data_IF_137137481691
#
_entry.id   IF_137137481691
#
_cell.length_a   1.000
_cell.length_b   1.000
_cell.length_c   1.000
_cell.angle_alpha   90.00
_cell.angle_beta   90.00
_cell.angle_gamma   90.00
#
_symmetry.space_group_name_H-M   'P 1'
#
loop_
_entity.id
_entity.type
_entity.pdbx_description
1 polymer ?
#
# COMPACT_ATOMS: atom_id res chain seq x y z
N UNK A 1 36.73 -20.98 13.94
CA UNK A 1 37.09 -20.57 12.69
C UNK A 1 36.01 -20.70 11.63
N UNK A 2 35.35 -19.59 11.87
CA UNK A 2 34.05 -18.78 10.92
C UNK A 2 34.12 -17.78 10.47
N UNK A 3 35.39 -17.02 10.99
CA UNK A 3 35.43 -15.13 10.78
C UNK A 3 35.60 -15.39 9.27
N UNK A 4 36.11 -15.88 8.45
CA UNK A 4 36.86 -15.20 6.76
C UNK A 4 36.22 -15.25 5.52
N UNK A 5 34.47 -16.13 5.88
CA UNK A 5 33.95 -16.14 4.32
C UNK A 5 33.04 -14.95 3.96
N UNK A 6 33.24 -13.96 4.95
CA UNK A 6 32.60 -12.34 4.83
C UNK A 6 33.43 -11.69 4.22
N UNK A 7 34.61 -11.67 4.48
CA UNK A 7 35.70 -10.91 3.65
C UNK A 7 35.91 -10.90 2.49
N UNK A 8 35.77 -12.42 2.03
CA UNK A 8 36.09 -12.86 0.64
C UNK A 8 35.19 -11.86 -0.83
N UNK A 9 34.41 -11.50 -0.67
CA UNK A 9 33.43 -10.68 -1.71
C UNK A 9 34.58 -9.48 -1.86
N UNK A 10 34.22 -8.57 -1.14
CA UNK A 10 35.34 -6.97 -0.76
C UNK A 10 36.46 -7.52 -1.43
N UNK A 11 37.54 -8.32 -0.97
CA UNK A 11 38.80 -8.41 -1.20
C UNK A 11 39.10 -8.80 -2.48
N UNK A 12 37.88 -9.37 -3.33
CA UNK A 12 37.51 -9.98 -4.79
C UNK A 12 37.43 -8.64 -5.54
N UNK A 13 36.71 -8.49 -5.34
CA UNK A 13 36.33 -7.23 -6.00
C UNK A 13 37.60 -5.78 -6.39
N UNK A 14 38.55 -5.34 -5.16
CA UNK A 14 39.59 -4.69 -4.93
C UNK A 14 40.97 -5.25 -6.09
N UNK A 15 40.81 -7.12 -5.59
CA UNK A 15 42.14 -7.51 -6.61
C UNK A 15 41.64 -7.58 -8.33
N UNK A 16 40.34 -7.59 -8.66
CA UNK A 16 40.05 -7.58 -9.81
C UNK A 16 40.48 -6.03 -10.25
N UNK A 17 40.41 -5.15 -9.98
CA UNK A 17 40.55 -3.50 -10.30
C UNK A 17 39.55 -2.79 -9.96
N UNK A 18 38.00 -3.63 -9.27
CA UNK A 18 37.05 -2.83 -9.34
C UNK A 18 36.96 -2.05 -8.10
N UNK A 19 38.21 -1.45 -7.50
CA UNK A 19 38.21 -0.66 -6.36
C UNK A 19 37.67 0.96 -6.64
N UNK A 20 36.57 1.04 -6.61
CA UNK A 20 35.65 1.94 -6.66
C UNK A 20 34.51 1.67 -7.00
N UNK A 21 34.02 0.73 -7.92
CA UNK A 21 32.96 0.20 -8.32
C UNK A 21 31.54 0.78 -6.98
N UNK A 22 30.47 1.15 -7.15
CA UNK A 22 29.44 1.45 -6.72
C UNK A 22 29.10 -0.19 -6.44
N UNK A 23 28.52 -0.53 -5.26
CA UNK A 23 27.26 -1.32 -5.27
C UNK A 23 26.15 -1.12 -5.69
N UNK A 24 25.88 -2.18 -6.77
CA UNK A 24 24.52 -1.87 -7.52
C UNK A 24 22.94 -2.57 -6.63
N UNK A 25 22.13 -2.28 -5.92
CA UNK A 25 21.58 -2.38 -5.57
C UNK A 25 19.87 -2.32 -6.59
N UNK A 26 18.91 -3.60 -6.71
CA UNK A 26 17.86 -3.75 -7.52
C UNK A 26 16.80 -3.55 -6.51
N UNK A 27 15.76 -2.53 -6.35
CA UNK A 27 14.56 -2.74 -5.64
C UNK A 27 13.31 -2.85 -6.81
N UNK A 28 12.87 -4.18 -6.24
CA UNK A 28 11.65 -5.09 -6.79
C UNK A 28 10.59 -4.99 -5.72
N UNK A 29 9.13 -5.12 -6.67
CA UNK A 29 8.21 -5.88 -5.54
C UNK A 29 6.76 -5.31 -6.77
N UNK A 30 5.78 -5.37 -5.67
CA UNK A 30 4.12 -4.98 -6.33
C UNK A 30 4.46 -3.64 -6.00
N UNK A 31 3.13 -2.69 -7.05
CA UNK A 31 3.06 -1.76 -6.92
C UNK A 31 2.37 -0.71 -5.74
N UNK A 32 3.04 0.45 -5.54
CA UNK A 32 2.56 1.15 -4.75
C UNK A 32 2.86 0.70 -3.45
N UNK A 33 4.06 0.25 -3.12
CA UNK A 33 4.32 -0.31 -1.68
C UNK A 33 5.86 1.02 -1.00
N UNK A 34 5.57 2.07 -1.94
CA UNK A 34 6.93 2.40 -1.37
C UNK A 34 8.26 2.82 -2.09
N UNK A 35 8.34 1.42 -3.05
CA UNK A 35 10.08 1.84 -3.31
C UNK A 35 10.39 2.79 -3.86
N UNK A 36 9.81 3.36 -4.78
CA UNK A 36 10.42 5.11 -5.23
C UNK A 36 10.82 6.13 -4.24
N UNK A 37 9.61 5.87 -3.23
CA UNK A 37 10.01 7.08 -1.80
C UNK A 37 10.90 6.45 -0.78
N UNK A 38 11.24 4.95 -0.71
CA UNK A 38 12.52 4.59 -0.06
C UNK A 38 14.04 5.10 -0.81
N UNK A 39 13.76 4.57 -2.54
CA UNK A 39 14.73 5.26 -3.16
C UNK A 39 15.24 6.76 -2.69
N UNK A 40 13.83 7.13 -2.97
CA UNK A 40 13.82 8.83 -2.52
C UNK A 40 14.75 9.39 -1.45
N UNK A 41 13.98 9.02 -0.34
CA UNK A 41 14.66 8.76 1.23
C UNK A 41 16.47 8.72 1.07
N UNK A 42 16.79 7.43 1.05
CA UNK A 42 17.76 7.01 0.73
C UNK A 42 18.92 8.08 -0.03
N UNK A 43 18.62 8.20 -0.68
CA UNK A 43 19.37 9.01 -2.04
C UNK A 43 19.42 10.67 -1.57
N UNK A 44 18.63 10.63 -0.34
CA UNK A 44 18.70 12.62 -0.01
C UNK A 44 17.71 13.44 -0.64
N UNK A 45 16.96 13.19 -1.55
CA UNK A 45 16.71 13.70 -2.95
C UNK A 45 15.47 13.15 -3.33
N UNK A 46 14.68 13.87 -4.20
CA UNK A 46 13.10 13.71 -4.84
C UNK A 46 13.55 13.01 -6.12
N UNK A 47 14.54 12.28 -6.14
CA UNK A 47 15.09 11.36 -7.67
C UNK A 47 14.64 10.20 -8.25
N UNK A 48 13.87 9.82 -7.75
CA UNK A 48 12.89 8.76 -8.21
C UNK A 48 10.89 9.33 -8.39
N UNK A 49 11.06 9.10 -9.31
CA UNK A 49 9.26 9.69 -9.54
C UNK A 49 8.26 8.72 -8.20
N UNK A 50 7.81 9.19 -7.30
CA UNK A 50 6.93 9.00 -6.21
C UNK A 50 5.70 9.61 -6.66
N UNK A 51 4.83 8.48 -6.65
CA UNK A 51 2.94 8.93 -6.22
C UNK A 51 2.35 8.37 -6.00
N UNK A 52 1.27 8.09 -5.46
CA UNK A 52 0.42 7.05 -4.60
C UNK A 52 -0.58 6.41 -5.36
N UNK A 53 0.03 6.74 -6.65
CA UNK A 53 -0.90 5.87 -7.64
C UNK A 53 0.06 4.83 -8.15
N UNK A 54 -0.60 3.21 -8.39
CA UNK A 54 -0.25 1.64 -9.80
C UNK A 54 0.35 2.47 -10.36
N UNK A 55 1.58 2.21 -10.83
CA UNK A 55 2.20 2.64 -12.48
C UNK A 55 2.58 3.92 -12.86
N UNK A 56 3.30 4.75 -11.70
CA UNK A 56 4.13 5.26 -11.86
C UNK A 56 5.39 5.18 -12.60
N UNK A 57 6.19 4.51 -11.91
CA UNK A 57 7.28 3.99 -12.43
C UNK A 57 7.15 3.28 -13.95
N UNK A 58 7.20 3.85 -14.63
CA UNK A 58 6.46 3.55 -16.14
C UNK A 58 8.30 2.15 -16.91
N UNK A 59 9.12 2.49 -16.53
CA UNK A 59 10.51 2.11 -16.74
C UNK A 59 11.27 2.52 -15.52
N UNK A 60 12.70 1.40 -16.01
CA UNK A 60 13.71 1.04 -15.08
C UNK A 60 14.27 2.38 -15.05
N UNK A 61 14.70 3.15 -13.56
CA UNK A 61 15.65 4.58 -13.81
C UNK A 61 16.74 3.94 -12.60
N UNK A 62 17.52 4.38 -13.38
CA UNK A 62 18.89 4.43 -11.96
C UNK A 62 19.11 5.36 -11.29
N UNK A 63 19.38 4.93 -10.20
CA UNK A 63 19.24 6.77 -9.26
C UNK A 63 20.90 6.43 -8.54
N UNK A 64 21.91 7.06 -8.91
CA UNK A 64 22.89 6.68 -8.18
C UNK A 64 23.44 8.03 -6.84
N UNK A 65 23.80 7.19 -6.01
CA UNK A 65 24.13 7.64 -5.01
C UNK A 65 25.74 7.59 -4.78
N UNK A 66 26.11 8.34 -3.24
CA UNK A 66 27.51 8.56 -3.03
C UNK A 66 28.19 6.29 -3.18
N UNK A 67 27.16 5.92 -2.43
CA UNK A 67 27.98 4.90 -2.35
C UNK A 67 27.10 3.35 -2.64
N UNK A 68 26.12 3.90 -3.27
CA UNK A 68 25.52 2.69 -4.28
C UNK A 68 24.41 3.46 -5.53
N UNK A 69 24.72 2.41 -6.68
CA UNK A 69 23.60 2.71 -7.61
C UNK A 69 22.66 2.03 -7.61
N UNK A 70 21.10 2.50 -7.47
CA UNK A 70 20.03 1.74 -7.19
C UNK A 70 19.02 1.99 -8.42
N UNK A 71 18.56 0.73 -8.64
CA UNK A 71 17.74 0.53 -9.71
C UNK A 71 15.97 0.46 -9.57
N UNK A 72 15.38 1.33 -9.58
CA UNK A 72 14.50 1.62 -9.65
C UNK A 72 13.25 0.48 -10.26
N UNK A 73 12.80 -0.48 -10.05
CA UNK A 73 11.86 -1.27 -11.38
C UNK A 73 10.13 -0.91 -11.07
N UNK A 74 10.02 -0.87 -11.97
CA UNK A 74 8.45 -1.05 -12.20
C UNK A 74 7.44 -1.99 -11.11
N UNK A 75 6.64 -1.76 -10.90
CA UNK A 75 5.95 -2.66 -9.80
C UNK A 75 5.28 -3.60 -10.61
N UNK A 76 5.55 -5.27 -10.25
CA UNK A 76 4.89 -6.00 -10.84
C UNK A 76 3.73 -6.74 -9.88
N UNK A 77 2.70 -7.05 -10.88
CA UNK A 77 1.69 -7.80 -10.09
C UNK A 77 1.63 -9.33 -11.49
N UNK A 78 1.51 -10.38 -10.44
CA UNK A 78 0.80 -11.43 -11.17
C UNK A 78 -0.52 -11.46 -11.91
N UNK A 79 -0.43 -11.97 -13.03
CA UNK A 79 -1.68 -12.46 -13.49
C UNK A 79 -3.23 -12.71 -12.88
N UNK A 80 -2.85 -13.51 -12.33
CA UNK A 80 -3.84 -14.24 -11.40
C UNK A 80 -3.30 -14.26 -9.73
N UNK A 81 -4.59 -13.94 -9.32
CA UNK A 81 -4.53 -14.09 -7.42
C UNK A 81 -5.22 -15.63 -7.04
N UNK A 82 -4.99 -16.36 -6.40
CA UNK A 82 -4.69 -17.75 -6.25
C UNK A 82 -6.17 -17.00 -4.80
N UNK A 83 -6.14 -16.08 -4.23
CA UNK A 83 -7.66 -16.01 -3.01
C UNK A 83 -8.15 -14.40 -3.63
N UNK A 84 -9.33 -14.58 -3.56
CA UNK A 84 -10.04 -13.68 -3.27
C UNK A 84 -9.59 -12.33 -2.19
N UNK A 85 -9.22 -12.92 -1.07
CA UNK A 85 -8.69 -12.15 0.16
C UNK A 85 -7.14 -11.39 -0.27
N UNK A 86 -5.99 -11.96 -1.27
CA UNK A 86 -5.09 -11.71 -1.81
C UNK A 86 -5.27 -10.46 -2.16
N UNK A 87 -6.06 -10.70 -3.86
CA UNK A 87 -6.87 -9.86 -4.27
C UNK A 87 -7.44 -8.31 -3.43
N UNK A 88 -8.17 -8.66 -2.78
CA UNK A 88 -8.90 -7.79 -1.37
C UNK A 88 -7.89 -6.62 -1.24
N UNK A 89 -6.98 -7.61 -0.50
CA UNK A 89 -5.79 -6.57 0.62
C UNK A 89 -4.59 -5.87 -0.81
N UNK A 90 -4.29 -6.21 -1.63
CA UNK A 90 -3.91 -5.67 -2.74
C UNK A 90 -4.56 -4.47 -3.14
N UNK A 91 -5.72 -4.67 -3.37
CA UNK A 91 -6.74 -3.29 -3.34
C UNK A 91 -6.78 -2.57 -2.78
N UNK A 92 -6.78 -3.16 -1.19
CA UNK A 92 -7.00 -1.79 -0.29
C UNK A 92 -5.38 -1.11 0.04
N UNK A 93 -4.15 -1.52 -0.14
CA UNK A 93 -2.98 -1.23 0.10
C UNK A 93 -2.52 0.07 -1.28
N UNK A 94 -3.82 -0.23 -2.79
CA UNK A 94 -3.21 0.73 -4.00
C UNK A 94 -2.27 -0.05 -4.79
N UNK A 95 -2.40 -1.10 -4.78
CA UNK A 95 -1.27 -1.88 -5.80
C UNK A 95 -1.75 -2.47 -6.84
N UNK A 96 -3.52 -1.92 -7.07
CA UNK A 96 -4.36 -2.20 -8.22
C UNK A 96 -5.05 -1.00 -8.48
N UNK A 97 -5.30 -0.56 -9.45
CA UNK A 97 -6.09 0.76 -10.33
C UNK A 97 -7.25 0.61 -9.36
N UNK A 98 -7.80 1.56 -8.79
CA UNK A 98 -8.97 1.76 -8.65
C UNK A 98 -10.09 1.78 -9.52
N UNK A 99 -9.68 2.58 -10.97
CA UNK A 99 -10.34 2.63 -12.11
C UNK A 99 -10.82 1.22 -12.68
N UNK A 100 -10.49 0.06 -12.03
CA UNK A 100 -10.89 -1.24 -12.49
C UNK A 100 -11.33 -2.23 -11.51
N UNK A 101 -12.00 -1.09 -10.03
CA UNK A 101 -12.32 -1.78 -9.35
C UNK A 101 -13.77 -1.22 -9.01
N UNK A 102 -14.86 -2.10 -8.48
CA UNK A 102 -15.62 -1.65 -7.58
C UNK A 102 -15.10 -0.99 -6.49
N UNK A 103 -15.27 -0.12 -6.63
CA UNK A 103 -14.75 1.24 -5.15
C UNK A 103 -15.76 0.93 -3.91
N UNK A 104 -17.09 1.44 -4.23
CA UNK A 104 -18.22 0.92 -3.08
C UNK A 104 -18.20 -0.49 -2.61
N UNK A 105 -17.94 -1.69 -2.84
CA UNK A 105 -17.76 -2.60 -2.46
C UNK A 105 -16.95 -3.04 -1.64
N UNK A 106 -15.50 -2.45 -2.79
CA UNK A 106 -14.72 -3.14 -1.80
C UNK A 106 -14.53 -2.19 -0.31
N UNK A 107 -14.77 -0.48 -0.91
CA UNK A 107 -14.82 0.37 0.52
C UNK A 107 -15.93 -0.84 1.38
N UNK A 108 -17.13 -1.30 1.51
CA UNK A 108 -17.49 -2.15 2.63
C UNK A 108 -17.04 -3.33 2.83
N UNK A 109 -15.67 -4.17 1.97
CA UNK A 109 -15.50 -5.25 2.60
C UNK A 109 -14.21 -4.65 3.36
N UNK A 110 -13.53 -3.31 2.87
CA UNK A 110 -13.06 -2.84 3.95
C UNK A 110 -13.14 -2.39 5.73
N UNK A 111 -14.67 -2.05 5.50
CA UNK A 111 -14.90 -1.68 6.73
C UNK A 111 -16.28 -2.73 7.46
N UNK A 112 -16.21 -4.36 7.12
CA UNK A 112 -15.81 -5.28 7.83
C UNK A 112 -15.04 -5.59 8.20
N UNK A 113 -13.95 -6.01 7.54
CA UNK A 113 -12.36 -6.11 7.75
C UNK A 113 -11.85 -5.42 9.31
N UNK A 114 -12.28 -3.87 9.06
CA UNK A 114 -11.96 -3.18 10.25
C UNK A 114 -12.52 -2.73 11.55
N UNK A 115 -14.15 -3.27 11.18
CA UNK A 115 -14.53 -3.81 12.12
C UNK A 115 -14.80 -5.09 13.23
N UNK A 116 -14.05 -6.18 12.46
CA UNK A 116 -13.54 -7.14 12.68
C UNK A 116 -11.90 -6.64 13.80
N UNK A 117 -11.13 -6.08 13.14
CA UNK A 117 -9.85 -6.51 13.45
C UNK A 117 -9.47 -4.70 14.59
N UNK A 118 -10.32 -3.72 13.84
CA UNK A 118 -9.38 -2.16 14.76
C UNK A 118 -11.22 -1.45 15.24
N UNK A 119 -11.95 -2.15 15.75
CA UNK A 119 -13.39 -1.70 15.61
C UNK A 119 -13.65 -0.23 16.34
N UNK A 120 -12.49 -0.05 16.90
CA UNK A 120 -12.31 1.86 17.99
C UNK A 120 -11.75 2.70 16.74
N UNK A 121 -10.97 1.63 16.01
CA UNK A 121 -10.53 2.89 14.82
C UNK A 121 -11.86 3.86 14.28
N UNK A 122 -12.82 2.67 13.63
CA UNK A 122 -13.85 3.36 12.73
C UNK A 122 -14.17 4.46 13.26
N UNK A 123 -14.54 4.08 14.56
CA UNK A 123 -15.49 4.17 15.86
C UNK A 123 -15.33 5.88 16.36
N UNK A 124 -14.41 6.10 16.29
CA UNK A 124 -13.48 7.08 16.67
C UNK A 124 -13.39 7.91 15.26
N UNK A 125 -12.90 7.43 14.77
CA UNK A 125 -12.82 8.42 13.17
C UNK A 125 -13.83 8.39 12.54
N UNK A 126 -15.32 7.72 12.56
CA UNK A 126 -16.27 8.17 11.69
C UNK A 126 -17.65 8.42 12.75
N UNK A 127 -17.35 8.66 14.20
CA UNK A 127 -18.13 8.37 15.24
C UNK A 127 -19.58 7.79 14.73
N UNK A 128 -19.42 6.71 14.05
CA UNK A 128 -20.56 5.35 13.83
C UNK A 128 -20.45 4.13 14.87
N UNK A 129 -21.69 3.57 14.93
CA UNK A 129 -21.69 2.61 15.91
C UNK A 129 -21.61 1.26 14.74
N UNK A 130 -21.21 0.44 15.79
CA UNK A 130 -21.36 -1.04 15.01
C UNK A 130 -22.21 -1.96 15.54
N UNK A 131 -23.00 -2.63 14.87
CA UNK A 131 -24.21 -3.34 15.31
C UNK A 131 -24.02 -4.56 16.22
N UNK A 132 -24.40 -4.81 17.46
CA UNK A 132 -24.21 -5.90 18.09
C UNK A 132 -24.61 -7.78 17.37
N UNK A 133 -25.91 -7.30 16.40
CA UNK A 133 -26.22 -8.42 15.99
C UNK A 133 -25.51 -8.39 14.45
N UNK A 134 -25.52 -9.97 14.15
CA UNK A 134 -24.67 -9.93 12.34
C UNK A 134 -26.52 -9.66 11.42
N UNK A 135 -25.01 -8.60 10.88
CA UNK A 135 -26.16 -7.90 9.35
C UNK A 135 -25.00 -8.47 8.00
N UNK A 136 -25.81 -8.91 7.29
CA UNK A 136 -25.88 -9.47 6.02
C UNK A 136 -24.98 -8.21 5.04
N UNK A 137 -25.37 -7.07 5.88
CA UNK A 137 -25.10 -5.70 4.99
C UNK A 137 -23.87 -5.16 5.80
N UNK A 138 -23.29 -5.52 6.76
CA UNK A 138 -22.33 -4.67 7.73
C UNK A 138 -21.93 -3.51 7.05
N UNK A 139 -20.83 -3.99 5.82
CA UNK A 139 -20.18 -2.87 5.56
C UNK A 139 -20.96 -1.86 4.66
N UNK A 140 -21.96 -1.87 4.22
CA UNK A 140 -22.66 -0.92 3.32
C UNK A 140 -22.97 -0.29 4.36
N UNK A 141 -23.60 -0.54 5.53
CA UNK A 141 -24.51 0.18 6.45
C UNK A 141 -23.33 0.84 7.82
N UNK A 142 -22.10 0.33 8.08
CA UNK A 142 -21.09 0.95 8.35
C UNK A 142 -20.70 2.54 7.16
N UNK A 143 -20.21 2.15 5.98
CA UNK A 143 -19.93 3.21 5.44
C UNK A 143 -21.58 4.04 5.03
N UNK A 144 -22.41 3.55 5.04
CA UNK A 144 -23.69 4.90 5.17
C UNK A 144 -23.66 5.50 6.11
N UNK A 145 -23.86 4.89 7.45
CA UNK A 145 -23.34 5.67 8.58
C UNK A 145 -22.38 6.52 8.32
N UNK A 146 -21.23 6.25 8.15
CA UNK A 146 -19.88 7.37 7.96
C UNK A 146 -20.50 8.15 7.05
N UNK A 147 -20.79 7.90 5.99
CA UNK A 147 -20.87 9.14 5.31
C UNK A 147 -22.22 10.07 5.18
N UNK A 148 -23.03 9.48 6.21
CA UNK A 148 -24.11 10.12 7.00
C UNK A 148 -23.44 11.16 7.94
N UNK A 149 -22.79 10.95 8.55
CA UNK A 149 -21.86 11.48 9.23
C UNK A 149 -21.01 13.15 9.12
N UNK A 150 -20.22 12.63 7.59
CA UNK A 150 -19.77 13.26 7.00
C UNK A 150 -20.73 14.15 6.09
N UNK A 151 -21.95 14.08 6.01
CA UNK A 151 -22.50 15.12 4.75
C UNK A 151 -22.43 14.60 4.00
N UNK A 152 -22.07 13.69 3.63
CA UNK A 152 -21.92 12.72 1.79
C UNK A 152 -23.22 12.62 1.31
N UNK A 153 -23.87 13.52 1.00
CA UNK A 153 -25.40 13.66 0.16
C UNK A 153 -25.44 13.77 -0.93
N UNK A 154 -26.20 12.84 -2.09
CA UNK A 154 -26.33 12.81 -3.62
C UNK A 154 -27.56 14.16 -3.70
N UNK A 155 -28.24 14.43 -4.81
CA UNK A 155 -29.36 15.02 -5.07
C UNK A 155 -30.65 13.94 -4.71
N UNK A 156 -31.40 14.41 -4.12
CA UNK A 156 -32.51 13.26 -3.46
C UNK A 156 -32.29 12.91 -2.13
N UNK A 157 -31.25 13.41 -1.59
CA UNK A 157 -31.10 12.94 0.22
C UNK A 157 -30.23 11.00 0.35
N UNK A 158 -29.93 10.85 -0.79
CA UNK A 158 -29.47 9.54 -0.53
C UNK A 158 -27.99 9.78 -0.20
N UNK A 159 -27.22 8.81 0.56
CA UNK A 159 -25.79 8.97 1.49
C UNK A 159 -25.08 8.18 -0.54
N UNK A 160 -23.86 9.08 -0.10
CA UNK A 160 -22.85 8.84 -1.46
C UNK A 160 -21.99 8.05 -0.60
N UNK A 161 -22.29 6.91 -0.98
CA UNK A 161 -21.57 5.81 -0.21
C UNK A 161 -20.04 5.70 -1.40
N UNK A 162 -20.42 5.43 -2.35
CA UNK A 162 -18.75 5.23 -3.19
C UNK A 162 -17.92 6.88 -2.95
N UNK A 163 -18.35 7.75 -2.97
CA UNK A 163 -17.40 8.80 -2.37
C UNK A 163 -16.71 8.74 -0.52
N UNK A 164 -17.83 7.98 0.24
CA UNK A 164 -17.49 7.58 1.12
C UNK A 164 -16.38 6.86 1.47
N UNK A 165 -16.72 5.50 0.51
CA UNK A 165 -15.67 4.33 0.15
C UNK A 165 -14.02 4.70 -0.35
N UNK A 166 -14.08 5.60 -1.30
CA UNK A 166 -13.08 6.39 -2.34
C UNK A 166 -12.11 7.52 -0.63
N UNK A 167 -13.21 7.66 0.27
CA UNK A 167 -12.13 8.72 1.30
C UNK A 167 -11.76 7.36 2.29
N UNK A 168 -12.44 6.64 2.77
CA UNK A 168 -12.26 5.26 3.45
C UNK A 168 -10.85 4.75 3.00
N UNK A 169 -10.85 4.52 1.82
CA UNK A 169 -9.40 3.78 1.04
C UNK A 169 -7.85 4.89 1.41
N UNK A 170 -8.18 6.18 1.20
CA UNK A 170 -7.30 6.77 0.92
C UNK A 170 -6.37 7.05 2.35
N UNK A 171 -7.76 6.89 3.16
CA UNK A 171 -7.48 7.20 4.90
C UNK A 171 -6.50 6.20 5.12
N UNK A 172 -7.49 5.07 4.73
CA UNK A 172 -6.40 3.62 5.17
C UNK A 172 -5.26 3.66 4.31
N UNK A 173 -5.06 3.74 2.93
CA UNK A 173 -3.58 4.03 2.27
C UNK A 173 -2.36 5.21 3.03
N UNK A 174 -2.72 6.01 3.67
CA UNK A 174 -2.35 7.45 3.84
C UNK A 174 -1.82 6.75 5.35
N UNK A 175 -2.82 5.97 6.74
CA UNK A 175 -2.34 5.78 7.76
C UNK A 175 -3.18 6.11 8.63
N UNK A 176 -4.22 7.12 8.56
CA UNK A 176 -5.02 7.59 9.29
C UNK A 176 -5.69 7.15 10.12
N UNK A 177 -6.25 5.91 9.75
CA UNK A 177 -6.48 4.75 10.71
C UNK A 177 -5.81 3.94 11.51
N UNK A 178 -5.12 4.74 11.84
CA UNK A 178 -3.56 3.85 12.45
C UNK A 178 -2.39 2.27 11.16
N UNK A 179 -2.26 1.79 11.93
CA UNK A 179 -1.05 0.88 11.74
C UNK A 179 -2.17 -0.34 11.89
N UNK A 180 -2.39 -1.07 10.93
CA UNK A 180 -3.16 -2.22 10.40
C UNK A 180 -2.68 -3.30 9.68
N UNK A 181 -2.64 -4.44 10.11
CA UNK A 181 -1.89 -5.83 9.11
C UNK A 181 -2.84 -6.61 8.76
N UNK A 182 -2.81 -6.48 8.02
CA UNK A 182 -3.89 -7.31 6.90
C UNK A 182 -3.57 -8.86 6.74
N UNK A 183 -2.41 -9.22 6.83
CA UNK A 183 -1.92 -10.79 7.07
C UNK A 183 -0.74 -10.84 8.17
N UNK A 184 -1.13 -12.04 8.68
CA UNK A 184 0.25 -12.51 9.76
C UNK A 184 0.56 -13.45 9.22
N UNK A 185 1.90 -13.94 9.61
CA UNK A 185 2.80 -15.63 9.12
C UNK A 185 1.90 -16.30 9.98
N UNK A 186 2.14 -16.81 9.40
CA UNK A 186 1.81 -18.17 9.74
C UNK A 186 2.66 -18.84 10.90
#
# INVERSE_FOLDING_TARGET
>A
RDTDRSRGLGDVYKRQGMGGAKTQVMLCGIPNVGKSTFINTFAGSARAKAADRPGVTKGKQWVSTDKFDLLDMPGVLWKKFDSKTIASNLAFIGSIKDDILDVETLGCKLMELLAEQAPQTIIDRYSIAIPEEECDFLGYELLQQAGRRRGFLLRGGEIDTERMARILLDEFRGGVLGRITLEKPE
#
